data_IF_311420854564
#
_entry.id   IF_311420854564
#
_cell.length_a   1.000
_cell.length_b   1.000
_cell.length_c   1.000
_cell.angle_alpha   90.00
_cell.angle_beta   90.00
_cell.angle_gamma   90.00
#
_symmetry.space_group_name_H-M   'P 1'
#
loop_
_entity.id
_entity.type
_entity.pdbx_description
1 polymer ?
#
# COMPACT_ATOMS: atom_id res chain seq x y z
N UNK A 1 10.27 7.28 -9.87
CA UNK A 1 11.07 7.49 -8.38
C UNK A 1 10.55 6.74 -7.51
N UNK A 2 11.07 6.91 -6.34
CA UNK A 2 10.85 6.44 -4.91
C UNK A 2 10.06 7.64 -4.22
N UNK A 3 9.08 8.57 -4.50
CA UNK A 3 8.58 9.55 -3.59
C UNK A 3 8.83 9.34 -1.87
N UNK A 4 8.27 7.77 -1.23
CA UNK A 4 8.02 7.99 -0.44
C UNK A 4 8.32 6.79 0.23
N UNK A 5 8.68 6.16 1.33
CA UNK A 5 8.45 5.21 1.98
C UNK A 5 7.50 5.09 3.19
N UNK A 6 6.37 3.48 3.27
CA UNK A 6 5.56 3.05 4.17
C UNK A 6 6.26 2.07 4.93
N UNK A 7 6.14 2.51 6.68
CA UNK A 7 6.26 1.50 7.16
C UNK A 7 4.90 0.82 8.11
N UNK A 8 5.19 -0.48 7.28
CA UNK A 8 4.14 -1.91 7.29
C UNK A 8 2.93 -1.90 6.45
N UNK A 9 2.25 -2.92 6.42
CA UNK A 9 0.96 -2.61 5.87
C UNK A 9 -0.29 -3.10 6.61
N UNK A 10 -1.01 -2.27 6.76
CA UNK A 10 -2.20 -2.44 7.78
C UNK A 10 -1.88 -2.92 9.75
N UNK A 11 -0.94 -2.21 9.88
CA UNK A 11 -0.86 -2.69 11.43
C UNK A 11 -1.67 -2.56 12.63
N UNK A 12 -3.39 -2.28 12.18
CA UNK A 12 -4.03 -2.60 13.13
C UNK A 12 -4.72 -4.37 12.78
N UNK A 13 -4.76 -4.50 11.48
CA UNK A 13 -5.30 -5.63 11.12
C UNK A 13 -4.70 -7.04 11.40
N UNK A 14 -5.43 -7.85 12.09
CA UNK A 14 -4.99 -9.41 12.91
C UNK A 14 -4.51 -10.18 11.57
N UNK A 15 -4.42 -9.76 10.08
CA UNK A 15 -3.69 -10.39 8.86
C UNK A 15 -2.83 -9.78 8.18
N UNK A 16 -2.08 -8.93 9.07
CA UNK A 16 -1.04 -8.12 8.87
C UNK A 16 -0.41 -7.84 10.12
N UNK A 17 -0.55 -7.42 11.38
CA UNK A 17 0.24 -7.76 12.72
C UNK A 17 -0.81 -8.46 13.55
N UNK A 18 -0.03 -9.24 14.50
CA UNK A 18 -0.74 -10.57 15.35
C UNK A 18 -1.08 -10.03 16.67
N UNK A 19 -2.33 -9.59 16.78
CA UNK A 19 -2.42 -8.75 18.48
C UNK A 19 -2.22 -9.83 19.70
N UNK A 20 -2.45 -11.36 19.11
CA UNK A 20 -2.28 -11.73 20.18
C UNK A 20 -0.59 -12.24 21.02
N UNK A 21 0.63 -11.64 20.00
CA UNK A 21 1.53 -11.36 20.05
C UNK A 21 2.10 -10.07 21.02
N UNK A 22 1.22 -9.41 20.30
CA UNK A 22 1.42 -7.44 20.24
C UNK A 22 0.29 -7.30 20.96
N UNK A 23 -0.69 -7.02 21.78
CA UNK A 23 -1.66 -7.17 22.08
C UNK A 23 -2.29 -5.26 22.37
N UNK A 24 -0.66 -4.65 22.59
CA UNK A 24 -1.09 -3.25 22.79
C UNK A 24 -0.12 -2.42 21.76
N UNK A 25 0.28 -3.25 20.55
CA UNK A 25 0.92 -2.66 19.65
C UNK A 25 2.30 -2.17 20.21
N UNK A 26 3.01 -2.29 21.16
CA UNK A 26 4.58 -2.12 21.75
C UNK A 26 5.42 -2.63 20.76
N UNK A 27 5.37 -4.12 20.69
CA UNK A 27 6.36 -4.45 19.26
C UNK A 27 6.52 -3.49 18.42
N UNK A 28 4.89 -3.03 17.45
CA UNK A 28 4.79 -2.42 16.56
C UNK A 28 5.51 -1.07 17.18
N UNK A 29 5.29 -0.67 17.89
CA UNK A 29 5.93 0.68 17.72
C UNK A 29 7.29 0.98 17.93
N UNK A 30 8.06 0.02 18.59
CA UNK A 30 9.61 0.07 18.70
C UNK A 30 10.20 -0.29 17.30
N UNK A 31 9.80 -1.41 16.33
CA UNK A 31 9.97 -1.53 14.80
C UNK A 31 9.82 -0.53 14.26
N UNK A 32 8.27 0.68 14.36
CA UNK A 32 8.37 1.35 13.56
C UNK A 32 9.07 2.48 13.24
N UNK A 33 9.53 2.82 14.89
CA UNK A 33 10.38 3.66 15.20
C UNK A 33 11.50 3.43 14.98
N UNK A 34 12.09 2.42 15.16
CA UNK A 34 13.35 1.80 14.26
C UNK A 34 13.64 2.02 12.96
N UNK A 35 12.44 1.51 12.42
CA UNK A 35 12.46 1.46 10.87
C UNK A 35 12.65 3.11 10.52
N UNK A 36 12.01 3.81 11.33
CA UNK A 36 11.71 5.49 10.79
C UNK A 36 13.09 6.52 11.39
N UNK A 37 13.89 6.13 12.21
CA UNK A 37 14.98 6.43 12.41
C UNK A 37 16.19 6.10 11.23
N UNK A 38 16.10 4.86 11.20
CA UNK A 38 17.17 4.02 10.11
C UNK A 38 16.52 4.79 8.65
N UNK A 39 15.49 4.76 8.01
CA UNK A 39 15.31 5.58 7.09
C UNK A 39 15.81 6.90 7.08
N UNK A 40 15.59 7.93 7.53
CA UNK A 40 15.90 9.44 7.97
C UNK A 40 17.65 9.01 7.90
N UNK A 41 18.17 8.00 8.77
CA UNK A 41 19.97 8.30 8.52
C UNK A 41 20.19 8.03 7.08
N UNK A 42 19.07 7.27 6.42
CA UNK A 42 20.01 7.19 4.82
C UNK A 42 19.17 8.26 4.05
N UNK A 43 18.25 8.63 3.95
CA UNK A 43 17.61 9.67 3.29
C UNK A 43 16.74 10.54 4.09
N UNK A 44 16.91 11.73 4.70
CA UNK A 44 16.03 12.77 5.97
C UNK A 44 15.56 13.41 4.76
N UNK A 45 15.42 13.53 3.90
CA UNK A 45 14.33 14.25 2.66
C UNK A 45 13.27 13.41 2.31
N UNK A 46 13.43 12.03 2.91
CA UNK A 46 12.42 11.06 1.78
C UNK A 46 11.14 11.11 2.78
N UNK A 47 9.85 11.12 2.67
CA UNK A 47 8.97 10.77 3.30
C UNK A 47 8.44 9.50 3.77
N UNK A 48 8.19 9.47 5.52
CA UNK A 48 8.20 8.22 5.95
C UNK A 48 6.40 8.32 6.56
N UNK A 49 5.94 6.79 5.81
CA UNK A 49 4.28 7.15 5.81
C UNK A 49 3.97 6.10 7.21
N UNK A 50 3.53 6.19 8.13
CA UNK A 50 2.89 5.37 8.79
C UNK A 50 1.84 4.52 7.67
N UNK A 51 1.93 2.88 8.47
CA UNK A 51 1.35 2.02 7.23
C UNK A 51 -0.32 2.41 7.65
N UNK A 52 -0.88 1.98 5.97
CA UNK A 52 -2.55 2.13 6.12
C UNK A 52 -3.30 1.44 6.99
N UNK A 53 -4.18 2.05 7.92
CA UNK A 53 -4.65 1.80 8.62
C UNK A 53 -6.54 0.90 8.17
N UNK A 54 -6.62 -0.46 8.73
CA UNK A 54 -7.67 -1.31 8.24
C UNK A 54 -8.33 -2.17 9.40
N UNK A 55 -9.41 -1.92 10.10
CA UNK A 55 -10.40 -0.72 10.12
C UNK A 55 -9.79 0.49 10.05
N UNK A 56 -10.04 1.86 9.22
CA UNK A 56 -9.69 3.03 9.60
C UNK A 56 -10.27 3.57 11.58
N UNK A 57 -9.13 3.81 12.18
CA UNK A 57 -9.15 3.75 13.81
C UNK A 57 -8.29 4.88 14.44
N UNK A 58 -8.85 6.17 14.71
CA UNK A 58 -8.56 7.05 15.66
C UNK A 58 -7.66 6.44 17.14
N UNK A 59 -8.32 5.69 17.19
CA UNK A 59 -7.84 5.34 18.72
C UNK A 59 -6.25 4.48 18.97
N UNK A 60 -6.09 3.68 17.47
CA UNK A 60 -4.93 3.08 17.21
C UNK A 60 -3.93 4.61 17.02
N UNK A 61 -3.89 5.16 16.09
CA UNK A 61 -3.73 6.75 16.07
C UNK A 61 -3.25 7.09 17.40
N UNK A 62 -3.87 7.57 18.18
CA UNK A 62 -3.74 8.18 19.67
C UNK A 62 -2.56 6.80 20.40
N UNK A 63 -2.80 5.44 20.52
CA UNK A 63 -2.23 4.76 20.81
C UNK A 63 -0.48 4.77 20.30
N UNK A 64 -0.42 4.99 19.11
CA UNK A 64 0.57 5.03 18.22
C UNK A 64 1.75 6.71 18.80
N UNK A 65 0.78 7.46 18.80
CA UNK A 65 1.06 8.80 19.27
C UNK A 65 2.31 8.60 20.82
N UNK A 66 1.11 8.13 21.77
CA UNK A 66 1.07 7.68 23.03
C UNK A 66 2.49 7.14 22.90
N UNK A 67 3.24 6.28 22.44
CA UNK A 67 4.16 5.78 22.01
C UNK A 67 5.60 6.11 21.26
N UNK A 68 4.66 7.51 21.03
CA UNK A 68 6.38 8.47 20.03
C UNK A 68 6.80 7.74 19.10
N UNK A 69 5.51 7.20 17.90
CA UNK A 69 5.82 6.69 16.72
C UNK A 69 5.77 7.88 15.86
N UNK A 70 4.81 8.58 16.47
CA UNK A 70 4.38 9.69 15.26
C UNK A 70 5.59 11.00 15.15
N UNK A 71 6.54 10.76 15.93
CA UNK A 71 7.69 11.72 16.14
C UNK A 71 8.86 11.04 14.80
N UNK A 72 8.61 9.99 14.41
CA UNK A 72 9.60 9.32 13.10
C UNK A 72 9.06 8.94 12.09
N UNK A 73 7.42 9.88 11.78
CA UNK A 73 7.11 9.45 10.72
C UNK A 73 6.01 11.13 9.84
N UNK A 74 6.45 11.12 8.56
CA UNK A 74 6.17 12.41 8.15
C UNK A 74 4.47 12.48 7.99
N UNK A 75 3.73 11.28 7.32
CA UNK A 75 2.48 11.05 7.29
C UNK A 75 2.18 10.02 7.52
N UNK A 76 0.75 9.63 7.83
CA UNK A 76 -0.27 9.05 8.18
C UNK A 76 -0.71 8.37 7.22
N UNK A 77 -1.34 6.86 6.95
CA UNK A 77 -2.16 6.46 5.73
C UNK A 77 -3.29 5.53 6.31
N UNK A 78 -4.44 5.53 5.65
CA UNK A 78 -6.00 4.46 5.93
C UNK A 78 -6.15 3.87 4.73
N UNK A 79 -6.58 2.79 5.00
CA UNK A 79 -7.70 2.41 3.79
C UNK A 79 -8.86 1.63 4.00
N UNK A 80 -9.69 1.66 3.06
CA UNK A 80 -11.39 1.95 3.03
C UNK A 80 -11.91 0.89 2.15
N UNK A 81 -12.74 0.19 1.97
CA UNK A 81 -13.49 -0.84 1.20
C UNK A 81 -15.00 -0.68 1.80
N UNK A 82 -15.54 0.29 1.42
CA UNK A 82 -17.32 0.48 2.45
C UNK A 82 -18.43 -0.07 1.27
N UNK A 83 -17.97 -1.02 0.38
CA UNK A 83 -18.61 -1.58 -0.23
C UNK A 83 -18.63 -3.47 -0.44
N UNK A 84 -17.28 -3.57 0.72
CA UNK A 84 -16.98 -5.24 0.58
C UNK A 84 -16.75 -5.95 1.86
N UNK A 85 -15.81 -4.56 3.06
CA UNK A 85 -15.93 -5.29 4.06
C UNK A 85 -15.54 -4.46 5.18
N UNK A 86 -15.72 -3.31 4.65
CA UNK A 86 -15.62 -1.95 5.80
C UNK A 86 -17.25 -1.36 6.05
N UNK A 87 -17.44 -1.60 7.61
CA UNK A 87 -19.11 -1.53 7.91
C UNK A 87 -19.85 0.11 7.97
N UNK A 88 -19.43 0.76 7.08
CA UNK A 88 -20.24 2.12 6.90
C UNK A 88 -20.11 3.04 5.03
N UNK A 89 -21.01 3.52 4.78
CA UNK A 89 -20.96 3.86 3.81
C UNK A 89 -19.99 4.66 2.83
N UNK A 90 -20.32 4.66 1.48
CA UNK A 90 -18.95 5.14 0.76
C UNK A 90 -19.22 6.39 0.79
N UNK A 91 -20.22 7.83 1.21
CA UNK A 91 -20.70 8.83 1.04
C UNK A 91 -19.71 8.96 2.65
N UNK A 92 -19.65 8.21 3.68
CA UNK A 92 -19.25 8.57 5.32
C UNK A 92 -17.43 9.21 5.03
N UNK A 93 -16.75 8.80 3.86
CA UNK A 93 -15.53 9.11 3.61
C UNK A 93 -14.27 10.40 4.22
N UNK A 94 -15.49 11.24 3.51
CA UNK A 94 -14.62 12.70 4.11
C UNK A 94 -14.81 12.28 6.04
N UNK A 95 -15.98 12.28 6.41
CA UNK A 95 -16.02 12.19 7.73
C UNK A 95 -14.74 10.98 8.59
N UNK A 96 -14.29 10.05 7.08
CA UNK A 96 -13.56 8.98 8.29
C UNK A 96 -11.72 9.34 8.05
N UNK A 97 -11.94 10.43 6.74
CA UNK A 97 -10.44 11.26 7.11
C UNK A 97 -10.73 12.64 8.23
N UNK A 98 -11.80 12.87 8.44
CA UNK A 98 -11.79 13.79 9.37
C UNK A 98 -11.81 13.30 10.67
N UNK A 99 -12.26 11.92 11.03
CA UNK A 99 -11.52 11.48 12.59
C UNK A 99 -10.53 11.09 12.82
N UNK A 100 -9.56 10.57 11.74
CA UNK A 100 -8.14 10.91 11.78
C UNK A 100 -7.25 12.06 12.26
N UNK A 101 -7.97 13.03 11.24
CA UNK A 101 -7.30 14.47 11.24
C UNK A 101 -7.59 15.39 12.76
N UNK A 102 -8.96 14.37 12.93
CA UNK A 102 -9.07 15.03 14.92
C UNK A 102 -8.16 14.38 16.03
N UNK A 103 -7.26 13.73 15.98
CA UNK A 103 -6.21 13.34 16.55
C UNK A 103 -4.76 13.09 15.82
N UNK A 104 -4.28 13.94 14.96
CA UNK A 104 -3.19 14.12 14.62
C UNK A 104 -3.20 15.54 13.54
N UNK A 105 -2.22 16.29 13.55
CA UNK A 105 -1.88 17.27 12.85
C UNK A 105 -0.76 16.78 11.08
N UNK A 106 -0.71 15.39 11.08
CA UNK A 106 0.55 14.49 10.30
C UNK A 106 -0.75 14.90 9.22
N UNK A 107 -0.47 14.87 7.73
CA UNK A 107 -1.23 14.73 6.58
C UNK A 107 -1.76 13.24 6.63
N UNK A 108 -2.84 12.89 6.30
CA UNK A 108 -3.22 11.68 6.08
C UNK A 108 -3.88 11.01 4.66
N UNK A 109 -2.80 10.03 4.31
CA UNK A 109 -2.96 9.41 2.90
C UNK A 109 -3.79 8.30 2.66
N UNK A 110 -4.70 8.40 1.65
CA UNK A 110 -5.63 7.00 1.39
C UNK A 110 -4.26 6.15 0.55
N UNK A 111 -3.84 5.46 1.12
CA UNK A 111 -3.05 4.70 0.42
C UNK A 111 -3.68 3.16 -0.05
N UNK A 112 -4.67 2.73 0.03
CA UNK A 112 -5.45 2.28 -0.16
C UNK A 112 -6.84 2.27 -0.43
N UNK A 113 -7.54 2.11 -1.37
CA UNK A 113 -9.36 1.97 -1.62
C UNK A 113 -9.83 1.64 -2.82
N UNK A 114 -10.87 0.76 -2.63
CA UNK A 114 -11.26 0.07 -4.08
C UNK A 114 -12.62 -0.58 -3.70
N UNK A 115 -13.36 -0.84 -4.85
CA UNK A 115 -14.57 -1.51 -5.14
C UNK A 115 -14.76 -2.86 -5.57
N UNK A 116 -15.00 -4.03 -4.99
CA UNK A 116 -15.18 -5.52 -6.06
C UNK A 116 -15.62 -5.67 -7.05
N UNK A 117 -15.63 -5.60 -7.85
CA UNK A 117 -16.67 -6.00 -9.07
C UNK A 117 -17.35 -7.30 -9.12
N UNK A 118 -17.44 -7.64 -8.29
CA UNK A 118 -17.79 -9.08 -7.81
C UNK A 118 -19.72 -8.95 -7.31
N UNK A 119 -19.69 -9.53 -8.35
CA UNK A 119 -21.52 -9.40 -8.97
C UNK A 119 -21.61 -9.01 -9.78
N UNK A 120 -21.19 -7.47 -10.31
CA UNK A 120 -21.05 -6.96 -11.61
C UNK A 120 -19.96 -5.60 -11.30
N UNK A 121 -19.42 -5.54 -12.58
CA UNK A 121 -18.84 -4.87 -13.17
C UNK A 121 -18.75 -3.28 -12.95
N UNK A 122 -20.03 -2.57 -12.98
CA UNK A 122 -20.81 -1.47 -13.07
C UNK A 122 -20.68 -1.19 -11.87
N UNK A 123 -21.06 -1.67 -10.54
CA UNK A 123 -20.83 -1.35 -9.34
C UNK A 123 -19.30 -0.95 -9.18
N UNK A 124 -18.39 -1.49 -9.10
CA UNK A 124 -16.28 -1.33 -9.27
C UNK A 124 -16.88 0.24 -10.61
N UNK A 125 -17.28 0.38 -11.10
CA UNK A 125 -17.22 1.35 -12.32
C UNK A 125 -17.73 2.83 -11.59
N UNK A 126 -19.13 2.33 -10.85
CA UNK A 126 -19.88 3.95 -10.35
C UNK A 126 -18.48 4.64 -8.81
N UNK A 127 -18.30 3.05 -8.28
CA UNK A 127 -17.36 3.17 -6.66
C UNK A 127 -16.13 3.74 -7.48
N UNK A 128 -15.68 3.45 -8.62
CA UNK A 128 -14.44 4.27 -8.88
C UNK A 128 -14.62 5.72 -9.15
N UNK A 129 -15.41 6.36 -9.74
CA UNK A 129 -16.13 7.31 -9.71
C UNK A 129 -16.40 8.36 -8.65
N UNK A 130 -17.38 7.83 -7.66
CA UNK A 130 -18.02 8.10 -6.42
C UNK A 130 -16.70 8.58 -5.72
N UNK A 131 -15.45 7.11 -5.40
CA UNK A 131 -14.56 7.23 -4.40
C UNK A 131 -13.89 8.44 -5.11
N UNK A 132 -13.59 8.70 -6.34
CA UNK A 132 -12.38 9.87 -6.66
C UNK A 132 -13.25 10.92 -6.45
N UNK A 133 -14.82 11.43 -6.61
CA UNK A 133 -14.89 12.41 -6.67
C UNK A 133 -15.01 12.98 -4.91
N UNK A 134 -15.21 12.11 -3.99
CA UNK A 134 -14.86 11.90 -2.34
C UNK A 134 -13.43 12.10 -2.13
N UNK A 135 -12.25 11.63 -2.70
CA UNK A 135 -11.37 11.83 -1.82
C UNK A 135 -9.96 12.65 -3.08
N UNK A 136 -10.51 13.12 -4.21
CA UNK A 136 -9.26 13.69 -4.92
C UNK A 136 -9.40 15.22 -4.26
N UNK A 137 -8.20 15.52 -3.87
CA UNK A 137 -8.49 17.39 -3.48
C UNK A 137 -8.40 16.65 -1.92
N UNK A 138 -9.39 16.14 -0.78
CA UNK A 138 -9.05 15.68 -0.08
C UNK A 138 -8.12 15.40 0.59
N UNK A 139 -7.06 14.07 0.35
CA UNK A 139 -6.18 13.93 0.76
C UNK A 139 -4.55 13.67 -0.42
N UNK A 140 -3.65 13.88 -0.19
CA UNK A 140 -2.38 14.60 -0.72
C UNK A 140 -1.87 12.52 -1.51
N UNK A 141 -2.65 11.88 -0.77
CA UNK A 141 -2.28 10.78 -1.91
C UNK A 141 -3.64 10.02 -1.99
N UNK A 142 -4.26 9.00 -2.82
CA UNK A 142 -5.36 8.38 -3.14
C UNK A 142 -4.87 7.39 -4.17
N UNK A 143 -4.56 5.73 -4.13
CA UNK A 143 -4.42 4.91 -4.68
C UNK A 143 -5.46 3.87 -4.44
N UNK A 144 -5.77 3.71 -5.71
CA UNK A 144 -6.98 2.30 -6.33
C UNK A 144 -6.57 0.80 -6.24
N UNK A 145 -6.80 0.31 -5.11
CA UNK A 145 -6.57 -0.80 -5.12
C UNK A 145 -7.68 -2.12 -5.84
N UNK A 146 -7.41 -3.04 -7.41
CA UNK A 146 -5.92 -2.67 -7.70
C UNK A 146 -5.61 -2.84 -9.21
N UNK A 147 -4.36 -2.80 -10.11
CA UNK A 147 -4.75 -2.73 -10.84
C UNK A 147 -4.94 -4.71 -11.83
N UNK A 148 -4.52 -5.36 -11.23
CA UNK A 148 -4.99 -6.69 -11.35
C UNK A 148 -5.79 -7.22 -10.37
N UNK A 149 -6.52 -8.41 -10.41
CA UNK A 149 -7.55 -9.41 -9.88
C UNK A 149 -6.57 -10.33 -9.15
N UNK A 150 -6.71 -10.32 -7.91
CA UNK A 150 -6.11 -11.71 -7.39
C UNK A 150 -6.11 -12.81 -8.23
N UNK A 151 -5.10 -13.92 -8.32
CA UNK A 151 -5.35 -14.93 -9.11
C UNK A 151 -6.01 -16.07 -8.42
N UNK A 152 -6.76 -16.47 -8.79
CA UNK A 152 -8.10 -17.64 -8.10
C UNK A 152 -7.11 -18.72 -7.23
N UNK A 153 -6.30 -19.23 -8.06
CA UNK A 153 -4.84 -19.74 -7.32
C UNK A 153 -3.89 -19.57 -6.49
N UNK A 154 -4.11 -17.99 -6.03
CA UNK A 154 -3.26 -17.56 -5.07
C UNK A 154 -3.90 -17.26 -3.75
N UNK A 155 -3.06 -17.46 -2.70
CA UNK A 155 -3.86 -17.42 -1.67
C UNK A 155 -4.32 -15.46 -1.28
N UNK A 156 -5.57 -15.41 -0.69
CA UNK A 156 -5.80 -14.45 -0.22
C UNK A 156 -5.03 -13.84 1.24
N UNK A 157 -4.29 -13.35 1.26
CA UNK A 157 -3.31 -12.97 2.68
C UNK A 157 -4.27 -12.87 3.65
N UNK A 158 -5.28 -12.06 2.85
CA UNK A 158 -6.24 -11.45 3.64
C UNK A 158 -7.28 -12.20 5.17
N UNK A 159 -7.66 -13.49 4.80
CA UNK A 159 -8.87 -13.60 5.23
C UNK A 159 -9.13 -15.47 5.17
N UNK A 160 -9.74 -16.33 6.02
CA UNK A 160 -10.00 -17.68 6.02
C UNK A 160 -11.13 -17.52 5.53
N UNK A 161 -11.49 -18.81 4.56
CA UNK A 161 -12.90 -18.92 3.63
C UNK A 161 -14.17 -19.59 4.16
N UNK A 162 -13.43 -20.25 5.46
CA UNK A 162 -15.47 -20.45 6.10
C UNK A 162 -15.41 -19.13 7.10
N UNK A 163 -15.02 -18.42 7.46
CA UNK A 163 -15.36 -17.36 8.54
C UNK A 163 -15.75 -16.39 7.73
N UNK A 164 -15.62 -15.88 6.37
CA UNK A 164 -16.32 -14.53 5.89
C UNK A 164 -17.56 -14.68 5.29
N UNK A 165 -17.51 -16.08 4.86
CA UNK A 165 -18.95 -16.38 3.52
C UNK A 165 -18.45 -15.95 2.35
N UNK A 166 -19.47 -15.08 2.00
CA UNK A 166 -19.19 -13.68 0.27
C UNK A 166 -18.19 -12.66 0.26
N UNK A 167 -17.82 -12.23 1.55
CA UNK A 167 -16.80 -11.94 1.22
C UNK A 167 -15.17 -11.81 0.95
N UNK A 168 -15.26 -12.94 1.21
CA UNK A 168 -13.66 -13.84 0.78
C UNK A 168 -13.27 -13.68 -0.57
N UNK A 169 -14.60 -13.94 -1.52
CA UNK A 169 -14.62 -13.87 -3.01
C UNK A 169 -14.51 -12.61 -3.49
N UNK A 170 -14.62 -11.21 -2.69
CA UNK A 170 -14.48 -10.17 -3.17
C UNK A 170 -12.84 -9.40 -3.59
N UNK A 171 -11.90 -10.31 -2.78
CA UNK A 171 -10.81 -10.10 -2.83
C UNK A 171 -10.32 -10.61 -4.48
N UNK A 172 -10.57 -12.04 -5.17
CA UNK A 172 -10.53 -12.03 -6.37
C UNK A 172 -11.28 -10.78 -7.80
N UNK A 173 -11.64 -9.97 -7.43
CA UNK A 173 -12.44 -8.99 -8.08
C UNK A 173 -12.04 -7.50 -7.92
N UNK A 174 -11.40 -7.04 -7.06
CA UNK A 174 -10.41 -5.84 -7.15
C UNK A 174 -10.22 -4.99 -7.69
N UNK A 175 -9.27 -6.07 -9.01
CA UNK A 175 -8.61 -5.49 -10.43
C UNK A 175 -9.60 -4.28 -11.14
N UNK A 176 -8.76 -3.68 -11.51
CA UNK A 176 -9.53 -2.98 -12.88
C UNK A 176 -9.28 -3.45 -13.89
N UNK A 177 -7.74 -5.31 -14.21
CA UNK A 177 -8.21 -5.61 -14.96
C UNK A 177 -8.46 -7.29 -14.58
N UNK A 178 -8.83 -8.69 -15.22
CA UNK A 178 -8.73 -9.45 -14.87
C UNK A 178 -7.77 -10.35 -14.31
N UNK A 179 -7.39 -11.35 -13.82
CA UNK A 179 -6.52 -12.24 -13.33
C UNK A 179 -5.73 -12.62 -15.11
N UNK A 180 -6.16 -12.61 -15.80
CA UNK A 180 -5.68 -12.59 -17.27
C UNK A 180 -5.45 -11.41 -18.34
N UNK A 181 -5.05 -10.64 -17.77
CA UNK A 181 -5.13 -8.60 -17.94
C UNK A 181 -6.01 -8.07 -18.86
N UNK A 182 -6.90 -8.62 -19.75
CA UNK A 182 -8.42 -8.37 -20.00
C UNK A 182 -8.76 -7.31 -19.32
N UNK A 183 -9.09 -6.19 -19.87
CA UNK A 183 -9.69 -4.84 -18.75
C UNK A 183 -11.41 -5.08 -18.33
N UNK A 184 -11.49 -4.32 -17.65
CA UNK A 184 -13.09 -4.32 -16.49
C UNK A 184 -13.61 -2.94 -17.04
N UNK A 185 -14.43 -2.62 -17.00
CA UNK A 185 -15.27 -1.59 -17.71
C UNK A 185 -14.71 -0.55 -16.52
N UNK A 186 -14.17 -0.73 -15.08
CA UNK A 186 -13.59 0.39 -14.22
C UNK A 186 -12.38 1.04 -15.40
N UNK A 187 -11.38 0.41 -15.87
CA UNK A 187 -10.29 0.35 -16.56
C UNK A 187 -10.44 1.34 -17.51
N UNK A 188 -11.16 1.52 -17.86
CA UNK A 188 -11.86 2.52 -19.32
C UNK A 188 -11.86 4.18 -18.48
N UNK A 189 -12.59 4.40 -17.32
CA UNK A 189 -13.00 5.27 -16.67
C UNK A 189 -11.71 6.04 -15.78
N UNK A 190 -10.58 4.81 -15.51
CA UNK A 190 -9.60 5.38 -14.66
C UNK A 190 -8.98 6.26 -15.24
N UNK A 191 -8.58 6.27 -16.44
CA UNK A 191 -8.00 7.82 -16.67
C UNK A 191 -8.63 8.80 -16.58
N UNK A 192 -9.91 9.10 -16.52
CA UNK A 192 -10.68 10.47 -16.02
C UNK A 192 -10.36 10.89 -15.08
N UNK A 193 -9.55 10.21 -14.01
CA UNK A 193 -9.24 10.77 -13.02
C UNK A 193 -7.65 10.92 -12.79
N UNK A 194 -6.67 10.04 -13.26
CA UNK A 194 -5.21 10.21 -13.83
C UNK A 194 -4.90 11.99 -13.76
N UNK A 195 -3.68 12.17 -13.26
CA UNK A 195 -2.68 11.86 -12.54
C UNK A 195 -3.38 11.95 -11.26
N UNK A 196 -4.27 12.41 -10.88
CA UNK A 196 -4.91 12.69 -9.35
C UNK A 196 -4.79 11.16 -8.27
N UNK A 197 -5.57 10.56 -9.36
CA UNK A 197 -5.64 9.06 -8.51
C UNK A 197 -4.66 7.98 -9.24
N UNK A 198 -3.55 7.75 -7.76
CA UNK A 198 -2.58 6.64 -8.31
C UNK A 198 -3.54 5.04 -7.79
N UNK A 199 -2.35 4.52 -8.62
CA UNK A 199 -2.92 2.80 -8.07
C UNK A 199 -1.83 2.03 -6.91
N UNK A 200 -2.94 1.25 -6.29
CA UNK A 200 -2.10 0.20 -5.28
C UNK A 200 -1.70 -1.36 -5.91
N UNK A 201 -0.69 -1.90 -6.59
CA UNK A 201 -0.64 -3.04 -6.90
C UNK A 201 0.91 -3.45 -6.65
N UNK A 202 0.73 -4.99 -5.52
CA UNK A 202 1.72 -5.39 -5.16
C UNK A 202 1.83 -6.28 -6.04
N UNK A 203 3.04 -6.10 -7.02
CA UNK A 203 3.98 -7.73 -7.63
C UNK A 203 4.88 -8.19 -6.77
N UNK A 204 3.81 -9.55 -6.75
CA UNK A 204 4.46 -10.85 -6.07
C UNK A 204 6.03 -10.87 -6.18
N UNK A 205 6.93 -11.72 -5.51
CA UNK A 205 7.81 -12.30 -5.88
C UNK A 205 8.10 -13.36 -7.10
N UNK A 206 9.01 -12.43 -8.27
CA UNK A 206 9.04 -13.06 -9.60
C UNK A 206 7.38 -13.17 -10.66
N UNK A 207 6.54 -12.10 -10.12
CA UNK A 207 5.18 -12.21 -10.73
C UNK A 207 5.82 -11.29 -12.02
N UNK A 208 5.28 -12.72 -13.02
CA UNK A 208 5.42 -12.53 -13.91
C UNK A 208 5.21 -11.66 -15.23
N UNK A 209 3.47 -10.74 -14.34
CA UNK A 209 2.97 -10.32 -14.79
C UNK A 209 3.41 -8.51 -15.23
N UNK A 210 5.00 -8.29 -14.93
CA UNK A 210 5.01 -6.76 -13.75
C UNK A 210 5.00 -6.07 -15.30
N UNK A 211 5.79 -6.80 -16.63
CA UNK A 211 6.12 -5.64 -17.99
C UNK A 211 4.87 -5.19 -18.55
N UNK A 212 3.76 -6.31 -18.68
CA UNK A 212 2.33 -6.38 -18.93
C UNK A 212 1.57 -5.23 -17.89
N UNK A 213 2.10 -5.13 -17.09
CA UNK A 213 1.29 -4.29 -15.75
C UNK A 213 2.12 -2.94 -15.76
N UNK A 214 3.19 -3.00 -16.37
CA UNK A 214 3.90 -1.41 -16.20
C UNK A 214 3.35 -0.68 -17.43
N UNK A 215 3.04 -1.58 -18.66
CA UNK A 215 2.32 -1.31 -19.98
C UNK A 215 1.26 -0.66 -19.73
N UNK A 216 0.18 -1.31 -18.68
CA UNK A 216 -0.69 -0.89 -18.20
C UNK A 216 -1.35 0.43 -17.76
N UNK A 217 0.24 0.42 -16.31
CA UNK A 217 -0.13 1.57 -15.74
C UNK A 217 0.20 2.98 -16.72
N UNK A 218 1.03 2.95 -17.32
CA UNK A 218 1.71 3.84 -18.67
C UNK A 218 -0.17 4.19 -19.53
N UNK A 219 -0.58 3.17 -19.72
CA UNK A 219 -1.85 3.32 -20.57
C UNK A 219 -3.12 4.23 -20.07
N UNK A 220 -2.75 3.36 -18.70
CA UNK A 220 -4.12 4.37 -17.79
C UNK A 220 -3.59 5.76 -17.18
N UNK A 221 -2.45 6.26 -17.33
CA UNK A 221 -2.11 7.46 -16.84
C UNK A 221 -1.61 7.55 -15.82
N UNK A 222 -1.74 6.55 -15.04
CA UNK A 222 -0.71 6.58 -13.65
C UNK A 222 0.54 7.05 -13.45
N UNK A 223 0.62 8.15 -12.56
CA UNK A 223 1.98 8.79 -12.17
C UNK A 223 2.21 8.34 -10.67
N UNK A 224 1.63 7.95 -9.58
CA UNK A 224 1.32 7.81 -8.61
C UNK A 224 1.07 5.86 -8.21
N UNK A 225 2.20 5.50 -7.84
CA UNK A 225 2.42 4.32 -7.30
C UNK A 225 2.32 3.74 -6.24
N UNK A 226 1.80 2.56 -5.23
CA UNK A 226 2.07 2.11 -4.32
C UNK A 226 2.60 0.50 -4.19
N UNK A 227 3.36 0.24 -4.17
CA UNK A 227 4.00 -1.25 -3.74
C UNK A 227 4.86 -0.91 -2.91
N UNK A 228 5.49 -2.22 -2.37
CA UNK A 228 6.50 -2.78 -1.75
C UNK A 228 7.50 -3.68 -1.57
N UNK A 229 8.57 -3.99 -0.91
CA UNK A 229 9.33 -4.87 -0.79
C UNK A 229 9.13 -5.88 0.41
N UNK A 230 9.11 -7.02 0.44
CA UNK A 230 8.95 -7.96 1.21
C UNK A 230 10.04 -8.53 2.02
N UNK A 231 10.35 -8.16 3.39
CA UNK A 231 11.53 -8.34 4.32
C UNK A 231 11.69 -10.23 4.06
N UNK A 232 10.47 -10.94 4.68
CA UNK A 232 10.54 -11.86 4.02
C UNK A 232 10.79 -12.77 2.65
N UNK A 233 10.81 -11.67 1.66
CA UNK A 233 10.70 -12.19 0.27
C UNK A 233 12.50 -12.01 0.47
N UNK A 234 13.58 -10.97 1.04
CA UNK A 234 14.09 -10.72 0.81
C UNK A 234 15.78 -11.69 1.34
N UNK A 235 15.06 -12.85 2.07
CA UNK A 235 15.54 -14.25 2.31
C UNK A 235 15.41 -15.38 1.67
N UNK A 236 15.07 -14.95 0.37
CA UNK A 236 14.62 -15.77 -1.09
C UNK A 236 15.89 -15.99 -1.79
N UNK A 237 16.55 -17.11 -2.55
CA UNK A 237 17.53 -17.10 -3.52
C UNK A 237 17.31 -16.01 -4.30
N UNK A 238 18.29 -15.23 -5.33
CA UNK A 238 18.28 -13.66 -5.70
C UNK A 238 17.37 -12.85 -5.68
N UNK A 239 16.82 -12.66 -4.48
CA UNK A 239 15.98 -11.74 -4.05
C UNK A 239 16.42 -10.00 -4.16
N UNK A 240 16.96 -10.22 -4.14
CA UNK A 240 17.34 -8.37 -4.41
C UNK A 240 17.70 -8.08 -6.51
N UNK A 241 18.08 -9.28 -7.39
CA UNK A 241 18.01 -8.90 -8.47
C UNK A 241 16.28 -9.05 -8.90
N UNK A 242 15.41 -9.79 -8.06
CA UNK A 242 13.91 -8.97 -8.37
C UNK A 242 13.85 -8.03 -8.10
N UNK A 243 13.87 -7.49 -7.14
CA UNK A 243 13.68 -5.70 -6.82
C UNK A 243 14.31 -4.55 -7.17
N UNK A 244 15.61 -5.40 -7.55
CA UNK A 244 16.05 -4.54 -9.16
C UNK A 244 15.28 -4.06 -10.05
N UNK A 245 14.69 -5.30 -10.47
CA UNK A 245 14.36 -5.84 -11.89
C UNK A 245 12.65 -4.75 -11.46
N UNK A 246 12.15 -5.09 -9.94
CA UNK A 246 11.01 -4.42 -10.18
C UNK A 246 11.20 -2.79 -10.03
N UNK A 247 12.24 -1.92 -9.43
CA UNK A 247 12.94 -1.12 -8.95
C UNK A 247 13.21 -0.11 -10.62
N UNK A 248 13.46 -1.04 -11.29
CA UNK A 248 13.96 -0.41 -12.82
C UNK A 248 12.60 0.28 -13.42
N UNK A 249 11.80 -1.75 -13.62
CA UNK A 249 10.51 -1.15 -14.47
C UNK A 249 9.82 -0.65 -14.10
N UNK A 250 9.48 0.24 -12.38
CA UNK A 250 8.79 0.78 -11.85
C UNK A 250 9.43 2.46 -12.04
N UNK A 251 10.81 2.83 -12.20
CA UNK A 251 11.25 4.05 -12.02
C UNK A 251 10.71 4.82 -12.64
N UNK A 252 9.36 4.46 -13.87
CA UNK A 252 8.93 6.09 -14.76
C UNK A 252 7.78 6.30 -13.34
N UNK A 253 6.85 5.89 -12.31
CA UNK A 253 6.20 6.41 -11.67
C UNK A 253 6.70 7.04 -10.40
N UNK A 254 6.18 7.91 -9.96
CA UNK A 254 6.07 8.32 -8.40
C UNK A 254 5.66 7.26 -7.84
N UNK A 255 6.88 6.51 -6.98
CA UNK A 255 6.54 5.36 -6.09
C UNK A 255 6.25 5.55 -4.49
N UNK A 256 5.20 5.38 -4.11
CA UNK A 256 5.05 4.65 -2.45
C UNK A 256 6.06 3.51 -2.29
N UNK A 257 6.72 3.49 -1.55
CA UNK A 257 7.56 2.04 -1.45
C UNK A 257 6.89 1.55 -0.69
N UNK A 258 6.29 0.20 -0.01
CA UNK A 258 5.88 -0.21 1.47
C UNK A 258 7.14 -1.30 1.62
N UNK A 259 7.59 -1.38 3.02
CA UNK A 259 8.14 -2.04 3.65
C UNK A 259 7.41 -3.43 4.78
N UNK A 260 7.43 -4.04 4.42
CA UNK A 260 6.62 -5.24 5.14
C UNK A 260 7.47 -6.67 4.69
N UNK A 261 6.47 -7.99 5.06
CA UNK A 261 6.08 -8.53 6.31
C UNK A 261 7.16 -9.31 7.06
N UNK A 262 7.68 -10.03 8.11
CA UNK A 262 8.34 -10.51 9.09
C UNK A 262 8.59 -11.94 8.05
N UNK A 263 10.14 -11.88 8.06
CA UNK A 263 10.39 -13.56 7.36
C UNK A 263 9.98 -14.62 9.08
N UNK A 264 9.03 -16.01 8.60
CA UNK A 264 8.71 -16.84 9.58
C UNK A 264 9.85 -16.79 10.97
N UNK A 265 11.09 -17.09 10.11
CA UNK A 265 12.32 -17.50 11.12
C UNK A 265 12.93 -16.63 12.14
N UNK A 266 12.11 -15.17 11.44
CA UNK A 266 12.10 -14.09 12.60
C UNK A 266 11.13 -13.61 13.09
N UNK A 267 10.28 -14.19 13.47
CA UNK A 267 8.98 -13.82 13.90
C UNK A 267 9.31 -14.72 15.26
N UNK A 268 8.31 -13.98 16.79
CA UNK A 268 8.29 -14.95 18.09
C UNK A 268 7.60 -16.09 17.48
N UNK A 269 6.23 -16.08 16.26
CA UNK A 269 6.03 -17.15 16.02
C UNK A 269 6.53 -17.22 14.31
N UNK A 270 6.34 -18.29 13.66
CA UNK A 270 6.77 -18.43 12.56
C UNK A 270 5.64 -18.00 11.37
N UNK A 271 5.59 -16.79 11.39
CA UNK A 271 4.25 -16.76 10.43
C UNK A 271 4.25 -15.04 10.32
N UNK A 272 4.11 -14.61 8.90
CA UNK A 272 4.58 -13.08 8.60
C UNK A 272 4.08 -11.86 9.46
N UNK A 273 3.20 -12.11 10.08
CA UNK A 273 2.09 -11.04 10.90
C UNK A 273 2.87 -11.28 12.16
N UNK A 274 3.80 -11.92 12.82
CA UNK A 274 4.14 -12.04 13.85
C UNK A 274 5.05 -10.66 14.22
N UNK A 275 5.13 -10.02 15.30
CA UNK A 275 5.86 -9.46 15.39
C UNK A 275 7.74 -9.97 15.38
N UNK A 276 8.59 -9.48 15.10
CA UNK A 276 9.98 -9.68 15.00
C UNK A 276 10.46 -9.98 16.23
N UNK A 277 11.48 -11.10 16.57
CA UNK A 277 12.49 -11.43 17.64
C UNK A 277 13.07 -10.15 18.15
N UNK A 278 13.74 -9.65 17.05
CA UNK A 278 14.99 -8.03 16.62
C UNK A 278 14.01 -7.41 15.91
N UNK A 279 13.61 -6.42 16.14
CA UNK A 279 12.96 -5.19 15.73
C UNK A 279 13.89 -4.11 15.01
N UNK A 280 15.69 -4.61 15.40
CA UNK A 280 16.16 -4.08 14.44
C UNK A 280 16.52 -4.53 13.26
N UNK A 281 16.49 -5.52 13.07
CA UNK A 281 16.95 -6.50 11.94
C UNK A 281 15.48 -5.87 10.76
N UNK A 282 14.55 -5.66 11.03
CA UNK A 282 13.72 -4.85 10.20
C UNK A 282 14.40 -3.49 10.11
N UNK A 283 14.72 -2.60 10.87
CA UNK A 283 15.11 -1.62 11.01
C UNK A 283 16.52 -1.30 9.64
N UNK A 284 17.49 -2.31 9.77
CA UNK A 284 18.44 -3.15 8.97
C UNK A 284 17.52 -2.71 7.98
N UNK A 285 16.98 -3.68 7.47
CA UNK A 285 16.34 -4.22 5.89
C UNK A 285 15.86 -2.71 5.23
N UNK A 286 14.88 -2.28 6.48
CA UNK A 286 14.67 -0.70 6.06
C UNK A 286 15.44 -0.08 5.65
N UNK A 287 16.65 0.18 5.82
CA UNK A 287 17.82 1.18 5.90
C UNK A 287 18.73 1.04 4.22
N UNK A 288 18.63 -0.66 4.12
CA UNK A 288 19.64 -1.36 3.28
C UNK A 288 19.04 -1.13 2.26
N UNK A 289 17.00 -0.86 1.91
CA UNK A 289 16.72 -1.13 0.78
C UNK A 289 16.59 0.65 0.41
N UNK A 290 16.35 1.40 1.61
CA UNK A 290 16.26 2.57 1.57
C UNK A 290 17.95 3.15 0.54
N UNK A 291 18.78 2.48 1.03
CA UNK A 291 19.99 3.24 0.86
C UNK A 291 19.83 3.04 -1.08
N UNK A 292 19.41 1.54 -1.02
CA UNK A 292 19.90 1.33 -2.64
C UNK A 292 18.79 1.82 -3.71
N UNK A 293 17.65 1.61 -3.34
CA UNK A 293 16.31 2.50 -4.34
C UNK A 293 16.21 3.92 -4.14
N UNK A 294 16.57 4.78 -2.83
CA UNK A 294 16.02 5.69 -2.40
C UNK A 294 17.13 6.86 -1.80
N UNK A 295 18.42 6.31 -2.17
CA UNK A 295 19.25 7.33 -1.74
C UNK A 295 19.65 8.47 -2.26
N UNK A 296 19.88 9.84 -1.71
CA UNK A 296 19.90 11.17 -2.37
C UNK A 296 20.60 10.83 -3.75
N UNK A 297 21.39 10.17 -3.82
CA UNK A 297 22.65 9.73 -4.83
C UNK A 297 21.51 9.50 -6.40
N UNK A 298 20.84 8.28 -5.74
CA UNK A 298 19.84 7.72 -6.89
C UNK A 298 18.99 9.22 -8.10
N UNK A 299 20.14 9.28 -9.04
CA UNK A 299 19.46 10.66 -9.99
C UNK A 299 17.92 10.07 -9.81
N UNK A 300 17.16 11.56 -9.70
CA UNK A 300 16.15 12.07 -10.39
C UNK A 300 16.44 11.68 -11.96
N UNK A 301 15.49 11.35 -12.80
CA UNK A 301 15.49 11.83 -14.19
C UNK A 301 14.20 12.26 -14.34
N UNK A 302 14.42 13.17 -15.43
CA UNK A 302 13.54 14.34 -15.95
C UNK A 302 11.86 13.68 -15.89
N UNK A 303 10.70 14.51 -15.79
CA UNK A 303 9.54 13.99 -15.72
C UNK A 303 8.97 14.16 -16.91
N UNK A 304 8.34 13.01 -17.01
CA UNK A 304 7.96 12.63 -18.57
C UNK A 304 7.49 13.69 -19.53
N UNK A 305 7.97 14.21 -20.02
CA UNK A 305 6.76 15.54 -21.21
C UNK A 305 5.66 15.09 -21.31
N UNK A 306 4.42 15.76 -20.98
CA UNK A 306 3.10 15.31 -21.17
C UNK A 306 3.09 15.59 -23.22
N UNK A 307 3.09 14.21 -23.89
CA UNK A 307 2.83 14.43 -25.19
C UNK A 307 1.30 13.97 -25.15
N UNK A 308 0.42 15.12 -24.82
CA UNK A 308 -0.69 15.93 -25.51
C UNK A 308 -0.74 16.02 -26.89
N UNK A 309 -1.49 15.23 -27.68
CA UNK A 309 -1.40 15.91 -28.88
C UNK A 309 -2.39 16.62 -29.27
N UNK A 310 -1.68 17.84 -29.59
CA UNK A 310 -2.61 18.95 -30.02
C UNK A 310 -4.01 18.48 -31.26
N UNK A 311 -4.75 19.11 -31.24
CA UNK A 311 -6.70 18.68 -31.45
C UNK A 311 -6.34 18.56 -33.10
#
# INVERSE_FOLDING_TARGET
MIEAIMIWNEPNNKSHWDPEIDPDWSRFAQMAIGAGKAIAQVNPSLPRVLGGISPIDPAFIANMTGKGVLDHVDAIAVHGFPLDWNLWQIDEWPAKIAEIRNVTSLPVWVSEVGVSSFGAEEVQAWGLDRTSELLIGQSPRVHWYSLYDLPRAWPATTRHKEAEGSSYYRHFSMGLLREDGSPKIAAERFPRHAPALGICQWFHFEDHRLDQGVAWLRRLGVRYLRTGLSWADSFRPNALAWFDRQMEALSEFDVTLTYCFTPEHRGIAPHHTSAPQLPEEFAEFCAAMTHRYASPHVKAREPLASAIPDP
#
